data_IF_590102487240
#
_entry.id   IF_590102487240
#
_cell.length_a   1.000
_cell.length_b   1.000
_cell.length_c   1.000
_cell.angle_alpha   90.00
_cell.angle_beta   90.00
_cell.angle_gamma   90.00
#
_symmetry.space_group_name_H-M   'P 1'
#
loop_
_entity.id
_entity.type
_entity.pdbx_description
1 polymer ?
#
# COMPACT_ATOMS: atom_id res chain seq x y z
N UNK A 1 -3.65 -16.97 27.09
CA UNK A 1 -4.58 -17.31 25.38
C UNK A 1 -3.10 -16.01 24.55
N UNK A 2 -2.48 -16.91 23.37
CA UNK A 2 -1.30 -16.83 22.27
C UNK A 2 -2.67 -15.17 21.87
N UNK A 3 -1.83 -14.15 22.14
CA UNK A 3 -2.91 -13.35 21.07
C UNK A 3 -2.32 -13.16 20.00
N UNK A 4 -3.82 -13.81 18.47
CA UNK A 4 -3.47 -14.11 17.05
C UNK A 4 -4.88 -12.83 16.28
N UNK A 5 -3.74 -12.03 15.78
CA UNK A 5 -4.24 -11.06 15.02
C UNK A 5 -4.61 -11.64 13.51
N UNK A 6 -5.62 -12.02 13.18
CA UNK A 6 -5.93 -12.68 11.83
C UNK A 6 -6.08 -11.81 10.62
N UNK A 7 -5.77 -9.95 11.10
CA UNK A 7 -5.75 -8.62 10.11
C UNK A 7 -4.21 -8.74 9.60
N UNK A 8 -3.72 -8.61 8.60
CA UNK A 8 -2.44 -8.17 8.19
C UNK A 8 -2.16 -6.86 7.95
N UNK A 9 -3.26 -6.10 7.16
CA UNK A 9 -2.89 -5.16 7.06
C UNK A 9 -4.21 -3.81 7.26
N UNK A 10 -5.02 -3.36 7.78
CA UNK A 10 -5.61 -2.31 7.97
C UNK A 10 -5.32 -0.88 6.84
N UNK A 11 -4.44 -0.67 6.29
CA UNK A 11 -4.00 0.18 5.32
C UNK A 11 -2.97 -0.07 4.06
N UNK A 12 -3.30 -0.05 3.28
CA UNK A 12 -3.03 -0.83 1.75
C UNK A 12 -1.78 0.09 1.84
N UNK A 13 -0.44 -0.17 1.53
CA UNK A 13 0.49 0.80 1.25
C UNK A 13 0.88 0.87 -0.18
N UNK A 14 0.02 1.29 -0.27
CA UNK A 14 0.00 1.73 -2.33
C UNK A 14 -1.05 3.13 -2.67
N UNK A 15 -0.41 3.59 -3.11
CA UNK A 15 -0.84 5.30 -3.65
C UNK A 15 -1.84 5.11 -4.66
N UNK A 16 -3.30 5.06 -4.78
CA UNK A 16 -4.24 5.18 -5.38
C UNK A 16 -4.85 5.99 -6.64
N UNK A 17 -3.32 6.89 -6.73
CA UNK A 17 -2.98 7.74 -7.88
C UNK A 17 -2.53 7.03 -8.95
N UNK A 18 -1.40 5.83 -8.61
CA UNK A 18 -0.95 5.08 -9.65
C UNK A 18 -1.86 4.43 -10.37
N UNK A 19 -2.78 3.40 -9.73
CA UNK A 19 -3.39 2.52 -10.49
C UNK A 19 -4.71 3.48 -11.40
N UNK A 20 -4.93 5.31 -11.13
CA UNK A 20 -5.73 6.08 -11.72
C UNK A 20 -5.18 6.71 -13.04
N UNK A 21 -3.77 6.94 -13.04
CA UNK A 21 -2.89 7.11 -13.98
C UNK A 21 -3.01 5.93 -14.88
N UNK A 22 -2.69 4.49 -14.53
CA UNK A 22 -2.79 3.30 -15.48
C UNK A 22 -4.43 3.57 -16.23
N UNK A 23 -5.32 3.29 -15.15
CA UNK A 23 -6.29 3.47 -15.72
C UNK A 23 -6.99 4.25 -16.62
N UNK A 24 -6.72 5.44 -16.43
CA UNK A 24 -7.49 6.78 -17.76
C UNK A 24 -6.24 6.64 -19.09
N UNK A 25 -4.63 5.84 -18.52
CA UNK A 25 -4.02 5.84 -20.16
C UNK A 25 -4.61 4.36 -20.46
N UNK A 26 -5.14 3.62 -20.24
CA UNK A 26 -5.50 2.54 -21.15
C UNK A 26 -6.64 2.05 -20.84
N UNK A 27 -7.57 3.74 -20.76
CA UNK A 27 -8.73 3.47 -20.83
C UNK A 27 -9.68 2.24 -20.11
N UNK A 28 -9.18 1.37 -19.28
CA UNK A 28 -9.19 0.33 -18.69
C UNK A 28 -10.82 0.54 -18.24
N UNK A 29 -11.97 -1.06 -17.97
CA UNK A 29 -13.10 -0.53 -17.14
C UNK A 29 -13.35 -1.85 -16.59
N UNK A 30 -12.83 -2.78 -16.44
CA UNK A 30 -12.90 -4.06 -15.51
C UNK A 30 -11.43 -4.03 -14.97
N UNK A 31 -11.46 -4.37 -13.68
CA UNK A 31 -9.95 -3.95 -12.75
C UNK A 31 -9.93 -5.06 -11.74
N UNK A 32 -8.69 -5.83 -12.02
CA UNK A 32 -8.60 -7.21 -11.08
C UNK A 32 -7.72 -6.10 -9.95
N UNK A 33 -7.70 -6.41 -8.69
CA UNK A 33 -6.80 -5.94 -7.23
C UNK A 33 -6.69 -7.07 -6.45
N UNK A 34 -5.53 -7.08 -5.67
CA UNK A 34 -4.84 -7.10 -4.65
C UNK A 34 -6.20 -6.67 -3.62
N UNK A 35 -6.54 -7.68 -2.68
CA UNK A 35 -7.76 -6.73 -1.79
C UNK A 35 -6.91 -5.87 -0.59
N UNK A 36 -6.11 -6.89 0.04
CA UNK A 36 -5.23 -6.16 1.22
C UNK A 36 -6.61 -5.20 1.94
N UNK A 37 -5.63 -4.36 2.69
CA UNK A 37 -6.93 -3.45 3.33
C UNK A 37 -8.12 -2.56 2.50
N UNK A 38 -7.98 -2.66 1.28
CA UNK A 38 -8.85 -2.12 0.40
C UNK A 38 -8.87 -0.72 0.05
N UNK A 39 -8.14 0.44 0.61
CA UNK A 39 -7.78 1.59 0.61
C UNK A 39 -7.93 2.53 -0.68
N UNK A 40 -6.76 1.49 -1.74
CA UNK A 40 -6.65 1.41 -3.32
C UNK A 40 -8.09 0.91 -4.00
N UNK A 41 -9.14 0.35 -3.72
CA UNK A 41 -9.90 0.03 -4.40
C UNK A 41 -11.33 0.75 -4.28
N UNK A 42 -11.15 1.04 -2.41
CA UNK A 42 -12.44 2.21 -2.33
C UNK A 42 -12.06 3.54 -3.23
N UNK A 43 -10.99 4.06 -3.16
CA UNK A 43 -10.27 4.93 -3.72
C UNK A 43 -10.67 4.70 -5.77
N UNK A 44 -10.19 3.98 -5.90
CA UNK A 44 -10.92 3.77 -7.49
C UNK A 44 -11.74 3.84 -7.30
N UNK A 45 -12.98 3.39 -6.72
CA UNK A 45 -14.56 3.15 -7.40
C UNK A 45 -14.73 4.42 -7.15
N UNK A 46 -14.14 4.86 -5.72
CA UNK A 46 -15.09 6.57 -5.56
C UNK A 46 -14.42 7.81 -6.91
N UNK A 47 -13.21 7.38 -7.73
CA UNK A 47 -13.23 8.21 -8.44
C UNK A 47 -13.41 7.78 -10.07
N UNK A 48 -14.06 6.21 -10.22
CA UNK A 48 -14.66 5.72 -10.99
C UNK A 48 -15.81 5.00 -10.70
N UNK A 49 -17.23 5.37 -10.23
CA UNK A 49 -18.16 4.74 -9.79
C UNK A 49 -18.77 4.05 -11.02
N UNK A 50 -18.05 3.92 -12.43
CA UNK A 50 -19.21 2.60 -13.52
C UNK A 50 -18.45 1.43 -13.87
N UNK A 51 -16.78 1.64 -13.10
CA UNK A 51 -15.99 0.92 -13.71
C UNK A 51 -16.29 -0.04 -12.47
N UNK A 52 -16.21 -1.82 -12.65
CA UNK A 52 -15.98 -2.94 -12.17
C UNK A 52 -14.52 -3.67 -11.79
N UNK A 53 -14.88 -3.52 -10.62
CA UNK A 53 -13.23 -3.90 -9.79
C UNK A 53 -13.89 -5.32 -8.92
N UNK A 54 -13.06 -6.39 -9.32
CA UNK A 54 -12.97 -7.82 -8.43
C UNK A 54 -11.46 -7.62 -7.78
N UNK A 55 -11.57 -8.01 -6.18
CA UNK A 55 -10.79 -8.25 -5.55
C UNK A 55 -10.58 -9.11 -4.98
N UNK A 56 -9.16 -9.96 -4.84
CA UNK A 56 -8.75 -10.94 -4.60
C UNK A 56 -7.90 -10.87 -3.25
N UNK A 57 -8.38 -11.64 -2.28
CA UNK A 57 -7.61 -12.00 -1.24
C UNK A 57 -7.47 -13.22 -0.44
N UNK A 58 -6.60 -13.92 -0.27
CA UNK A 58 -7.18 -15.59 0.74
C UNK A 58 -7.40 -14.92 1.96
N UNK A 59 -7.01 -13.92 2.59
CA UNK A 59 -7.59 -14.02 4.17
C UNK A 59 -8.71 -13.46 4.30
N UNK A 60 -10.18 -13.92 4.74
CA UNK A 60 -11.21 -13.95 4.94
C UNK A 60 -11.39 -12.30 6.22
N UNK A 61 -10.33 -11.96 6.81
CA UNK A 61 -10.33 -11.29 7.76
C UNK A 61 -10.03 -9.42 6.69
N UNK A 62 -9.38 -9.61 5.73
CA UNK A 62 -9.14 -8.90 4.91
C UNK A 62 -10.41 -8.40 3.83
N UNK A 63 -10.94 -9.24 3.71
CA UNK A 63 -12.47 -9.32 3.02
C UNK A 63 -13.64 -8.76 3.90
N UNK A 64 -13.33 -9.36 5.30
CA UNK A 64 -14.37 -8.09 6.33
C UNK A 64 -14.47 -6.94 6.81
N UNK A 65 -12.66 -6.44 6.67
CA UNK A 65 -12.46 -5.54 7.18
C UNK A 65 -13.08 -4.67 5.58
N UNK A 66 -12.81 -5.17 4.57
CA UNK A 66 -13.22 -4.15 3.51
C UNK A 66 -15.07 -3.69 3.43
N UNK A 67 -15.55 -4.82 3.78
CA UNK A 67 -16.83 -4.71 3.99
C UNK A 67 -17.37 -3.72 4.94
N UNK A 68 -16.67 -3.78 6.37
CA UNK A 68 -16.76 -2.49 7.38
C UNK A 68 -16.69 -1.34 6.63
N UNK A 69 -15.92 -0.75 5.99
CA UNK A 69 -15.17 -0.01 5.50
C UNK A 69 -16.31 0.20 4.64
N UNK A 70 -16.36 -0.14 3.75
CA UNK A 70 -17.56 0.46 2.57
C UNK A 70 -18.72 0.42 3.53
N UNK A 71 -19.37 -0.38 4.51
CA UNK A 71 -20.46 0.11 5.25
C UNK A 71 -20.48 1.31 5.80
N UNK A 72 -19.36 1.56 7.01
CA UNK A 72 -19.21 2.86 7.49
C UNK A 72 -18.71 3.63 6.53
N UNK A 73 -18.34 3.83 5.32
CA UNK A 73 -17.91 5.10 4.22
C UNK A 73 -19.68 5.53 3.73
N UNK A 74 -20.64 4.28 4.03
CA UNK A 74 -22.15 4.36 2.97
C UNK A 74 -23.03 4.91 4.27
N UNK A 75 -23.13 4.66 5.67
CA UNK A 75 -23.84 4.88 6.41
C UNK A 75 -23.69 5.88 7.45
N UNK A 76 -22.69 5.99 7.74
CA UNK A 76 -21.82 6.72 8.61
C UNK A 76 -22.10 8.53 8.46
N UNK A 77 -22.22 9.61 9.31
CA UNK A 77 -22.02 10.92 9.61
C UNK A 77 -20.98 11.35 8.94
N UNK A 78 -20.62 12.17 8.00
CA UNK A 78 -19.75 12.89 7.81
C UNK A 78 -18.62 12.88 9.00
N UNK A 79 -18.80 13.12 9.89
CA UNK A 79 -18.18 12.80 11.53
C UNK A 79 -18.03 11.41 11.71
N UNK A 80 -18.33 10.34 12.08
CA UNK A 80 -18.77 9.74 12.57
C UNK A 80 -18.02 8.19 11.49
N UNK A 81 -17.84 8.95 10.04
CA UNK A 81 -17.04 8.18 9.08
C UNK A 81 -15.50 8.90 9.57
N UNK A 82 -15.06 10.46 9.48
CA UNK A 82 -13.55 10.58 10.06
C UNK A 82 -13.29 9.89 11.14
N UNK A 83 -13.92 9.89 12.49
CA UNK A 83 -13.60 8.82 13.72
C UNK A 83 -13.14 8.15 13.36
N UNK A 84 -13.93 7.17 13.04
CA UNK A 84 -14.14 5.72 11.76
C UNK A 84 -12.34 5.34 11.42
N UNK A 85 -12.31 6.16 10.94
CA UNK A 85 -10.89 6.35 10.14
C UNK A 85 -9.84 6.81 10.51
N UNK A 86 -9.92 7.43 12.21
CA UNK A 86 -8.77 7.89 12.41
C UNK A 86 -8.09 9.30 11.69
N UNK A 87 -9.21 10.13 11.66
CA UNK A 87 -9.30 11.71 11.26
C UNK A 87 -8.44 12.50 12.76
N UNK A 88 -7.74 13.17 13.18
CA UNK A 88 -7.34 13.85 14.16
C UNK A 88 -7.38 13.09 15.62
N UNK A 89 -7.39 11.40 15.34
CA UNK A 89 -7.40 10.64 16.54
C UNK A 89 -6.52 9.22 16.13
N UNK A 90 -6.21 8.97 16.84
CA UNK A 90 -5.63 7.08 16.81
C UNK A 90 -5.89 6.03 17.35
N UNK A 91 -7.07 6.03 17.76
CA UNK A 91 -8.22 5.19 18.30
C UNK A 91 -7.55 3.19 17.62
N UNK A 92 -7.32 2.80 18.67
CA UNK A 92 -6.89 1.40 18.00
C UNK A 92 -8.26 0.26 17.70
N UNK A 93 -9.32 0.63 17.63
CA UNK A 93 -10.63 -0.13 17.00
C UNK A 93 -10.99 1.24 15.78
N UNK A 94 -10.30 2.15 15.57
CA UNK A 94 -10.21 2.52 13.97
C UNK A 94 -9.91 1.99 12.95
N UNK A 95 -10.48 1.59 12.28
CA UNK A 95 -11.10 0.66 10.30
C UNK A 95 -9.13 0.79 9.82
N UNK A 96 -7.94 1.90 9.82
CA UNK A 96 -6.98 1.80 9.63
C UNK A 96 -5.48 1.66 10.73
N UNK A 97 -6.09 0.89 11.89
CA UNK A 97 -5.23 0.78 12.59
C UNK A 97 -4.91 -0.54 13.07
N UNK A 98 -5.72 -1.65 12.93
CA UNK A 98 -6.52 -3.02 13.34
C UNK A 98 -5.55 -4.25 13.20
N UNK A 99 -4.52 -3.73 11.94
CA UNK A 99 -3.58 -5.00 10.84
C UNK A 99 -2.35 -5.33 12.29
N UNK A 100 -1.80 -6.18 11.60
CA UNK A 100 -0.33 -6.87 12.17
C UNK A 100 0.86 -5.30 11.70
N UNK A 101 0.57 -4.66 10.62
CA UNK A 101 1.44 -3.97 10.37
C UNK A 101 1.50 -3.00 10.66
N UNK A 102 0.15 -2.51 11.05
CA UNK A 102 -0.07 -1.29 12.22
C UNK A 102 0.28 -1.52 13.30
N UNK A 103 0.39 -2.25 13.97
CA UNK A 103 0.57 -2.86 15.21
C UNK A 103 2.40 -2.45 14.83
N UNK A 104 3.09 -2.84 13.80
CA UNK A 104 4.75 -3.03 13.35
C UNK A 104 4.67 -1.21 13.79
N UNK A 105 4.15 0.35 13.08
CA UNK A 105 4.26 1.41 13.26
C UNK A 105 3.40 1.99 13.98
N UNK A 106 2.52 1.32 14.94
CA UNK A 106 2.24 1.72 16.38
C UNK A 106 3.48 1.88 17.12
N UNK A 107 4.18 0.75 16.99
CA UNK A 107 5.33 0.36 18.30
C UNK A 107 6.85 1.03 17.51
N UNK A 108 7.17 1.32 17.00
CA UNK A 108 7.83 2.24 15.83
C UNK A 108 7.47 3.54 16.31
N UNK A 109 6.27 4.31 16.26
CA UNK A 109 5.93 5.75 16.47
C UNK A 109 6.40 5.90 18.03
N UNK A 110 5.92 5.05 18.93
CA UNK A 110 5.81 5.05 19.86
C UNK A 110 7.58 5.09 20.19
N UNK A 111 8.25 4.10 19.90
CA UNK A 111 9.67 4.57 20.22
C UNK A 111 9.63 6.06 19.71
N UNK A 112 9.86 6.67 18.30
CA UNK A 112 10.33 7.91 18.34
C UNK A 112 9.67 8.99 18.98
N UNK A 113 8.45 8.63 19.39
CA UNK A 113 7.88 9.68 20.05
C UNK A 113 8.43 9.78 21.60
N UNK A 114 8.89 8.61 22.39
CA UNK A 114 9.64 8.95 23.82
C UNK A 114 11.29 8.76 23.94
N UNK A 115 11.84 8.56 22.59
CA UNK A 115 13.05 9.01 22.47
C UNK A 115 13.60 9.55 21.79
N UNK A 116 12.73 10.20 20.64
CA UNK A 116 13.26 11.55 19.63
C UNK A 116 12.76 13.05 19.77
N UNK A 117 11.43 12.72 19.54
CA UNK A 117 10.43 14.11 19.40
C UNK A 117 9.03 13.80 20.28
N UNK A 118 8.28 14.74 21.12
CA UNK A 118 7.29 14.16 21.15
C UNK A 118 6.09 14.36 20.29
N UNK A 119 5.07 13.62 20.49
CA UNK A 119 3.83 13.61 19.84
C UNK A 119 3.44 15.28 18.83
N UNK A 120 3.31 16.47 19.85
CA UNK A 120 3.71 17.58 18.99
C UNK A 120 4.43 18.13 18.29
N UNK A 121 5.88 17.95 18.78
CA UNK A 121 6.38 18.28 17.63
C UNK A 121 6.82 17.36 16.56
N UNK A 122 6.68 16.20 17.19
CA UNK A 122 6.25 15.39 15.45
C UNK A 122 5.38 16.08 14.47
N UNK A 123 4.06 16.49 15.35
CA UNK A 123 3.05 16.84 14.41
C UNK A 123 3.12 18.08 13.43
N UNK A 124 3.94 19.16 14.42
CA UNK A 124 4.37 19.83 13.62
C UNK A 124 5.35 19.84 12.54
N UNK A 125 6.36 19.04 12.80
CA UNK A 125 7.91 18.80 11.94
C UNK A 125 7.02 18.10 10.40
N UNK A 126 5.72 17.72 10.49
CA UNK A 126 4.99 16.41 9.10
C UNK A 126 4.08 17.25 8.86
N UNK A 127 3.26 18.41 9.54
CA UNK A 127 2.34 19.03 8.90
C UNK A 127 2.13 20.67 8.66
N UNK A 128 3.63 21.28 8.69
CA UNK A 128 4.46 22.57 8.12
C UNK A 128 4.94 22.59 6.89
N UNK A 129 4.36 23.21 6.11
CA UNK A 129 5.22 23.33 4.64
C UNK A 129 6.16 23.77 3.98
N UNK A 130 6.44 24.48 5.03
CA UNK A 130 7.50 25.60 5.03
C UNK A 130 8.94 24.72 5.97
N UNK A 131 9.14 24.12 6.61
CA UNK A 131 10.14 23.57 7.29
C UNK A 131 10.92 22.81 6.00
N UNK A 132 12.17 23.13 6.20
CA UNK A 132 12.99 23.09 4.95
C UNK A 132 13.45 21.25 5.36
N UNK A 133 13.92 20.47 4.66
CA UNK A 133 14.44 19.35 4.56
C UNK A 133 15.74 19.28 5.89
N UNK A 134 16.30 20.06 5.93
CA UNK A 134 17.50 20.48 6.89
C UNK A 134 17.37 20.20 8.29
N UNK A 135 15.89 20.52 8.73
CA UNK A 135 14.72 20.60 10.43
C UNK A 135 14.56 18.92 10.33
N UNK A 136 14.23 18.06 9.37
CA UNK A 136 13.91 16.88 9.56
C UNK A 136 14.98 15.76 9.72
N UNK A 137 16.01 16.59 8.79
CA UNK A 137 17.22 16.03 9.03
C UNK A 137 17.78 15.76 10.77
N UNK A 138 18.36 16.78 10.82
CA UNK A 138 19.05 17.55 12.08
C UNK A 138 17.65 16.87 13.43
N UNK A 139 16.54 17.07 13.16
CA UNK A 139 15.61 16.45 14.66
C UNK A 139 15.19 15.05 14.62
N UNK A 140 14.78 14.32 13.33
CA UNK A 140 15.29 12.89 12.99
C UNK A 140 16.69 12.07 13.08
N UNK A 141 16.64 12.55 11.41
CA UNK A 141 17.59 11.88 10.85
C UNK A 141 19.37 11.26 11.25
N UNK A 142 19.56 12.73 12.00
CA UNK A 142 20.85 12.87 12.29
C UNK A 142 21.19 12.32 14.10
N UNK A 143 19.35 12.11 14.44
CA UNK A 143 19.24 11.55 16.14
C UNK A 143 19.96 10.32 16.07
N UNK A 144 20.95 9.77 17.64
CA UNK A 144 21.35 8.94 17.87
C UNK A 144 19.93 7.46 17.67
N UNK A 145 18.79 7.59 18.16
CA UNK A 145 18.04 6.93 18.40
C UNK A 145 17.61 6.41 17.04
N UNK A 146 17.33 7.58 15.79
CA UNK A 146 16.97 7.08 14.23
C UNK A 146 17.44 5.96 13.74
N UNK A 147 18.06 5.72 13.89
CA UNK A 147 18.80 4.29 13.10
C UNK A 147 18.22 3.46 14.09
N UNK A 148 18.77 2.98 15.28
CA UNK A 148 17.86 2.00 16.10
C UNK A 148 16.69 1.24 15.81
N UNK A 149 15.61 2.57 16.12
CA UNK A 149 14.19 1.97 15.60
C UNK A 149 14.21 1.35 13.81
N UNK A 150 14.86 1.35 12.98
CA UNK A 150 14.32 0.51 11.97
C UNK A 150 15.02 -0.26 12.47
N UNK A 151 16.25 -0.66 13.19
CA UNK A 151 16.95 -2.08 13.25
C UNK A 151 16.36 -2.67 14.48
N UNK A 152 15.63 -2.47 15.15
CA UNK A 152 14.37 -2.85 16.11
C UNK A 152 13.11 -3.25 15.01
N UNK A 153 12.61 -2.47 14.83
CA UNK A 153 10.60 -2.63 14.56
C UNK A 153 10.72 -3.06 12.86
N UNK A 154 12.21 -3.29 11.56
CA UNK A 154 12.40 -3.92 10.84
C UNK A 154 13.31 -4.76 10.69
N UNK A 155 13.82 -5.59 12.04
CA UNK A 155 14.42 -6.57 11.51
C UNK A 155 14.21 -7.49 11.06
N UNK A 156 14.97 -8.61 10.42
CA UNK A 156 14.45 -9.77 9.40
C UNK A 156 13.90 -10.69 10.86
N UNK A 157 13.84 -11.19 12.00
CA UNK A 157 13.21 -11.95 12.68
C UNK A 157 11.89 -11.41 13.50
N UNK A 158 12.00 -9.89 13.37
CA UNK A 158 10.08 -9.14 13.57
C UNK A 158 9.78 -9.61 12.81
N UNK A 159 9.97 -8.87 11.26
CA UNK A 159 9.44 -9.11 10.09
C UNK A 159 8.82 -10.48 9.98
N UNK A 160 9.70 -11.98 9.78
CA UNK A 160 9.28 -13.10 10.10
C UNK A 160 8.33 -13.74 10.67
N UNK A 161 8.32 -13.51 12.19
CA UNK A 161 7.63 -13.52 13.04
C UNK A 161 6.19 -12.82 12.97
N UNK A 162 6.21 -11.88 12.61
CA UNK A 162 4.64 -11.19 11.85
C UNK A 162 4.24 -11.70 10.86
N UNK A 163 4.75 -12.11 9.31
CA UNK A 163 3.86 -12.16 8.15
C UNK A 163 4.89 -13.53 7.50
N UNK A 164 5.52 -14.08 8.40
CA UNK A 164 5.66 -15.44 7.95
C UNK A 164 7.12 -15.62 6.99
N UNK A 165 8.06 -16.10 7.18
CA UNK A 165 8.88 -16.42 5.89
C UNK A 165 9.17 -16.15 4.66
N UNK A 166 7.66 -15.98 4.01
CA UNK A 166 7.36 -16.20 2.84
C UNK A 166 7.46 -14.50 2.57
N UNK A 167 7.33 -14.05 3.54
CA UNK A 167 7.32 -12.43 3.25
C UNK A 167 8.66 -11.83 3.21
N UNK A 168 10.01 -12.55 3.64
CA UNK A 168 11.28 -11.82 3.41
C UNK A 168 11.88 -12.92 2.83
N UNK A 169 11.28 -13.67 1.60
CA UNK A 169 11.90 -14.74 1.37
C UNK A 169 13.17 -14.11 -0.01
N UNK A 170 12.74 -13.25 -0.37
CA UNK A 170 13.50 -12.56 -1.76
C UNK A 170 14.40 -11.41 -1.53
N UNK A 171 14.66 -10.90 -0.33
CA UNK A 171 15.22 -9.92 0.01
C UNK A 171 16.65 -10.35 0.73
N UNK A 172 17.81 -9.95 0.20
CA UNK A 172 18.51 -10.25 1.15
C UNK A 172 18.66 -10.16 2.23
N UNK A 173 18.76 -11.21 3.52
CA UNK A 173 18.45 -11.75 4.58
C UNK A 173 18.91 -9.91 5.62
N UNK A 174 18.73 -9.62 6.54
CA UNK A 174 18.99 -8.33 7.54
C UNK A 174 19.18 -7.34 6.54
N UNK A 175 18.71 -7.12 5.01
CA UNK A 175 18.58 -5.39 4.16
C UNK A 175 17.66 -4.62 4.76
N UNK A 176 16.61 -5.18 5.72
CA UNK A 176 14.90 -4.32 5.77
C UNK A 176 15.27 -3.30 6.46
N UNK A 177 16.01 -3.36 7.67
CA UNK A 177 16.22 -1.85 8.31
C UNK A 177 16.59 -1.08 7.28
N UNK A 178 17.86 -1.09 6.76
CA UNK A 178 18.77 -0.23 5.95
C UNK A 178 17.43 0.29 4.96
N UNK A 179 16.87 -0.58 3.97
CA UNK A 179 15.64 -0.13 3.21
C UNK A 179 14.96 0.49 3.60
N UNK A 180 14.65 0.36 4.88
CA UNK A 180 13.00 0.97 5.26
C UNK A 180 13.19 2.15 5.44
N UNK A 181 14.74 2.50 5.81
CA UNK A 181 15.29 3.77 6.44
C UNK A 181 15.23 4.63 4.86
N UNK A 182 16.28 3.69 4.40
CA UNK A 182 16.41 5.05 3.11
C UNK A 182 14.72 5.58 2.54
N UNK A 183 14.11 4.33 2.46
CA UNK A 183 12.26 4.89 1.83
C UNK A 183 12.00 5.82 2.37
N UNK A 184 11.66 5.68 3.91
CA UNK A 184 11.29 6.75 5.13
C UNK A 184 12.02 8.09 4.72
N UNK A 185 13.02 8.11 4.67
CA UNK A 185 14.05 8.73 4.70
C UNK A 185 13.84 9.99 3.87
N UNK A 186 13.36 9.35 2.66
CA UNK A 186 13.12 9.84 1.05
C UNK A 186 11.56 10.53 1.11
N UNK A 187 11.02 9.71 1.44
CA UNK A 187 9.53 10.70 1.65
C UNK A 187 9.46 11.83 2.10
N UNK A 188 9.95 11.24 3.82
CA UNK A 188 10.49 12.53 4.81
C UNK A 188 11.16 13.94 4.51
N UNK A 189 12.16 13.64 3.04
CA UNK A 189 12.59 14.61 2.66
C UNK A 189 11.70 15.24 1.25
N UNK A 190 10.81 14.77 1.50
CA UNK A 190 10.09 15.72 -0.33
C UNK A 190 9.11 17.02 0.59
N UNK A 191 9.59 17.66 -0.43
CA UNK A 191 8.56 19.09 -0.24
C UNK A 191 7.03 19.16 0.26
N UNK A 192 6.49 18.23 -0.48
CA UNK A 192 5.16 17.56 -0.44
C UNK A 192 4.72 16.76 0.98
N UNK A 193 5.45 16.39 1.89
CA UNK A 193 5.65 15.28 2.81
C UNK A 193 4.05 15.90 3.69
N UNK A 194 4.16 17.07 4.07
CA UNK A 194 2.77 17.72 4.75
C UNK A 194 1.57 17.63 4.09
N UNK A 195 1.49 17.04 3.28
CA UNK A 195 0.67 16.43 2.15
C UNK A 195 0.07 14.95 2.40
N UNK A 196 1.35 14.48 2.54
CA UNK A 196 1.32 12.96 2.69
C UNK A 196 0.87 12.14 3.65
N UNK A 197 -0.86 11.28 3.65
CA UNK A 197 -1.07 10.52 3.87
C UNK A 197 -0.36 9.64 4.96
N UNK A 198 0.17 8.91 3.95
CA UNK A 198 0.70 7.93 3.98
C UNK A 198 2.35 7.65 5.36
N UNK A 199 2.20 9.20 5.49
CA UNK A 199 3.80 9.70 6.34
C UNK A 199 2.81 9.96 7.75
N UNK A 200 2.08 10.82 7.10
CA UNK A 200 0.90 10.80 8.76
C UNK A 200 0.29 9.71 9.51
N UNK A 201 0.04 8.94 8.48
CA UNK A 201 -0.68 7.27 8.98
C UNK A 201 0.58 6.96 9.91
N UNK A 202 2.02 6.80 9.11
CA UNK A 202 3.11 6.28 10.28
C UNK A 202 3.51 6.41 11.46
N UNK A 203 3.43 7.93 11.35
CA UNK A 203 4.42 8.65 12.66
C UNK A 203 3.23 9.47 13.73
N UNK A 204 1.36 9.63 12.91
CA UNK A 204 1.10 10.28 14.16
C UNK A 204 -0.43 8.93 14.56
N UNK A 205 -0.12 8.09 13.91
CA UNK A 205 -1.69 7.29 13.94
C UNK A 205 -2.58 7.32 13.27
N UNK A 206 -3.11 8.37 12.46
CA UNK A 206 -4.30 9.22 11.96
C UNK A 206 -3.60 9.96 10.60
N UNK A 207 -5.27 10.12 10.18
CA UNK A 207 -4.92 11.60 9.00
C UNK A 207 -4.84 12.70 9.77
N UNK A 208 -4.72 13.62 9.46
CA UNK A 208 -4.69 15.49 9.25
C UNK A 208 -6.28 15.80 8.93
N UNK A 209 -7.26 16.53 9.16
CA UNK A 209 -8.14 17.33 9.33
C UNK A 209 -8.04 18.27 8.29
N UNK A 210 -7.78 17.67 6.88
CA UNK A 210 -7.05 18.78 5.79
C UNK A 210 -7.52 18.18 4.48
N UNK A 211 -8.73 18.91 3.48
CA UNK A 211 -8.69 17.53 2.70
C UNK A 211 -7.68 17.19 1.74
N UNK A 212 -7.06 18.24 1.36
CA UNK A 212 -5.29 17.42 1.07
C UNK A 212 -4.39 16.28 1.75
N UNK A 213 -4.77 15.85 2.92
CA UNK A 213 -4.09 14.73 3.64
C UNK A 213 -4.90 13.95 4.03
N UNK A 214 -6.18 13.84 2.62
CA UNK A 214 -6.89 12.72 3.82
C UNK A 214 -6.58 11.37 2.13
N UNK A 215 -6.92 10.34 2.20
CA UNK A 215 -7.73 9.45 1.07
C UNK A 215 -8.83 9.96 0.40
N UNK A 216 -8.62 9.39 -1.03
CA UNK A 216 -10.07 10.25 -1.24
C UNK A 216 -11.63 9.49 -1.05
N UNK A 217 -11.38 8.38 -0.58
CA UNK A 217 -12.56 7.63 -0.99
C UNK A 217 -13.35 8.18 0.93
N UNK A 218 -12.40 8.87 1.66
CA UNK A 218 -13.25 9.40 2.85
C UNK A 218 -13.84 11.13 2.45
N UNK A 219 -13.08 11.41 1.15
CA UNK A 219 -13.62 12.80 0.98
C UNK A 219 -14.97 12.54 -0.12
N UNK A 220 -14.61 11.57 -1.15
CA UNK A 220 -15.99 11.40 -1.71
C UNK A 220 -17.06 11.48 -1.33
N UNK A 221 -18.29 11.87 -2.17
CA UNK A 221 -19.71 11.49 -1.09
C UNK A 221 -20.49 10.40 -1.82
N UNK A 222 -20.20 9.85 -0.79
CA UNK A 222 -20.89 8.84 -0.57
C UNK A 222 -21.29 7.52 -1.36
N UNK A 223 -20.19 6.89 -2.50
CA UNK A 223 -19.78 6.12 -3.69
C UNK A 223 -20.45 4.94 -3.59
N UNK A 224 -21.68 4.60 -4.09
CA UNK A 224 -21.31 2.91 -4.04
C UNK A 224 -20.95 2.21 -4.52
N UNK A 225 -19.69 1.27 -3.41
CA UNK A 225 -19.20 0.32 -3.49
C UNK A 225 -19.64 -0.97 -4.29
N UNK A 226 -19.97 -1.18 -5.03
CA UNK A 226 -19.59 -2.94 -5.89
C UNK A 226 -18.65 -4.01 -6.61
N UNK A 227 -18.02 -4.33 -5.30
CA UNK A 227 -16.68 -5.32 -5.78
C UNK A 227 -17.45 -6.63 -5.82
N UNK A 228 -16.76 -7.31 -6.42
CA UNK A 228 -16.69 -8.62 -6.72
C UNK A 228 -15.57 -9.35 -5.55
N UNK A 229 -15.77 -9.93 -5.30
CA UNK A 229 -14.64 -10.90 -3.99
C UNK A 229 -14.39 -12.25 -4.00
N UNK A 230 -13.18 -12.54 -4.08
CA UNK A 230 -12.67 -13.59 -4.63
C UNK A 230 -11.65 -14.12 -3.33
N UNK A 231 -12.60 -14.69 -2.17
CA UNK A 231 -11.67 -15.08 -1.07
C UNK A 231 -11.23 -16.26 -1.45
N UNK A 232 -10.13 -15.73 -2.02
CA UNK A 232 -8.81 -17.14 -2.34
C UNK A 232 -7.28 -16.56 -2.65
N UNK A 233 -6.23 -17.60 -3.13
CA UNK A 233 -5.37 -16.88 -4.14
C UNK A 233 -5.53 -16.45 -5.53
N UNK A 234 -5.21 -15.65 -5.71
CA UNK A 234 -5.06 -15.11 -7.20
C UNK A 234 -5.30 -16.36 -8.33
N UNK A 235 -4.33 -17.49 -7.96
CA UNK A 235 -4.31 -18.28 -9.27
C UNK A 235 -5.64 -19.58 -9.50
N UNK A 236 -6.70 -18.62 -8.82
CA UNK A 236 -8.07 -19.31 -8.75
C UNK A 236 -9.21 -18.41 -9.07
N UNK A 237 -8.39 -17.12 -9.93
CA UNK A 237 -9.20 -16.56 -10.42
C UNK A 237 -9.38 -17.11 -11.88
N UNK A 238 -10.79 -17.55 -12.16
CA UNK A 238 -11.31 -18.68 -13.45
C UNK A 238 -10.80 -18.02 -14.86
N UNK A 239 -10.28 -17.03 -15.15
CA UNK A 239 -9.90 -16.34 -16.35
C UNK A 239 -9.32 -14.86 -15.68
N UNK A 240 -8.14 -14.51 -16.45
CA UNK A 240 -7.79 -13.29 -16.85
C UNK A 240 -8.45 -12.17 -18.13
N UNK A 241 -9.10 -12.49 -19.03
CA UNK A 241 -9.59 -12.16 -20.08
C UNK A 241 -10.53 -11.08 -19.77
N UNK A 242 -11.31 -10.93 -18.80
CA UNK A 242 -12.18 -10.01 -18.92
C UNK A 242 -11.45 -8.19 -18.78
N UNK A 243 -10.76 -8.60 -17.25
CA UNK A 243 -9.61 -7.65 -17.06
C UNK A 243 -9.06 -6.68 -17.78
N UNK A 244 -9.13 -5.45 -17.69
CA UNK A 244 -8.63 -4.54 -18.66
C UNK A 244 -7.21 -3.95 -17.90
N UNK A 245 -7.28 -4.11 -16.68
CA UNK A 245 -6.04 -3.91 -16.04
C UNK A 245 -6.17 -5.38 -14.69
N UNK A 246 -4.69 -5.70 -14.74
CA UNK A 246 -4.69 -6.64 -13.64
C UNK A 246 -3.25 -6.16 -12.88
N UNK A 247 -3.90 -5.77 -11.44
CA UNK A 247 -3.08 -5.03 -10.39
C UNK A 247 -2.22 -6.28 -9.18
N UNK A 248 -1.06 -6.61 -9.24
CA UNK A 248 -0.92 -7.86 -8.70
C UNK A 248 -0.25 -7.21 -7.32
N UNK A 249 0.08 -5.85 -7.15
CA UNK A 249 0.34 -5.69 -5.64
C UNK A 249 1.55 -6.06 -6.14
N UNK A 250 2.44 -6.59 -5.08
CA UNK A 250 3.74 -6.52 -4.12
C UNK A 250 3.63 -8.56 -3.68
N UNK A 251 2.65 -9.64 -4.50
CA UNK A 251 2.28 -10.80 -4.32
C UNK A 251 3.53 -11.46 -4.57
N UNK A 252 4.31 -11.41 -5.73
CA UNK A 252 5.81 -11.90 -6.27
C UNK A 252 6.91 -11.87 -5.28
N UNK A 253 6.99 -10.65 -4.19
CA UNK A 253 7.54 -11.02 -3.34
C UNK A 253 7.69 -11.95 -2.09
N UNK A 254 6.27 -12.23 -2.02
CA UNK A 254 5.53 -13.39 -1.47
C UNK A 254 5.48 -15.15 -1.90
N UNK A 255 5.61 -15.00 -3.13
CA UNK A 255 5.54 -16.58 -3.80
C UNK A 255 6.45 -17.21 -4.29
N UNK A 256 6.60 -18.02 -4.08
CA UNK A 256 7.45 -19.11 -4.39
C UNK A 256 8.19 -19.00 -5.83
N UNK A 257 8.93 -18.95 -6.36
CA UNK A 257 9.07 -19.27 -7.95
C UNK A 257 8.05 -19.70 -8.64
N UNK A 258 7.73 -21.09 -8.88
CA UNK A 258 7.17 -22.09 -9.67
C UNK A 258 5.65 -21.55 -9.87
N UNK A 259 5.27 -21.16 -8.42
CA UNK A 259 4.31 -20.15 -8.51
C UNK A 259 3.98 -19.28 -8.92
N UNK A 260 4.94 -17.99 -8.99
CA UNK A 260 5.26 -17.05 -9.90
C UNK A 260 5.28 -17.54 -11.30
N UNK A 261 5.85 -18.39 -11.95
CA UNK A 261 6.09 -18.92 -13.16
C UNK A 261 4.82 -19.23 -13.38
N UNK A 262 3.95 -20.32 -12.78
CA UNK A 262 2.61 -20.64 -13.20
C UNK A 262 1.78 -19.52 -13.35
N UNK A 263 1.63 -18.68 -12.45
CA UNK A 263 0.80 -17.35 -12.62
C UNK A 263 1.15 -16.71 -13.56
N UNK A 264 1.97 -16.55 -14.11
CA UNK A 264 2.68 -15.54 -15.41
C UNK A 264 2.74 -16.21 -16.26
N UNK A 265 2.51 -17.76 -16.46
CA UNK A 265 2.11 -18.28 -17.89
C UNK A 265 0.81 -18.62 -17.97
N UNK A 266 -0.01 -18.07 -17.03
CA UNK A 266 -1.83 -18.22 -17.03
C UNK A 266 -1.93 -16.66 -17.62
N UNK A 267 -1.10 -15.76 -17.01
CA UNK A 267 -1.43 -14.18 -17.70
C UNK A 267 -1.09 -13.75 -19.16
N UNK A 268 0.03 -14.76 -19.36
CA UNK A 268 0.17 -14.54 -20.78
C UNK A 268 0.09 -15.40 -21.77
N UNK A 269 -1.14 -16.27 -21.16
CA UNK A 269 -1.96 -16.70 -21.73
C UNK A 269 -3.58 -16.48 -22.05
N UNK A 270 -3.84 -15.88 -20.85
CA UNK A 270 -5.45 -15.30 -21.15
C UNK A 270 -5.77 -14.17 -21.14
N UNK A 271 -5.01 -13.07 -20.69
CA UNK A 271 -4.83 -11.40 -20.56
C UNK A 271 -5.02 -11.43 -22.16
N UNK A 272 -6.39 -10.41 -22.46
CA UNK A 272 -6.56 -9.96 -23.80
C UNK A 272 -5.31 -8.94 -24.61
N UNK A 273 -5.29 -8.80 -25.58
CA UNK A 273 -4.17 -7.48 -26.25
C UNK A 273 -4.89 -6.13 -25.48
N UNK A 274 -3.92 -5.71 -25.28
CA UNK A 274 -3.48 -3.99 -25.26
C UNK A 274 -4.17 -3.82 -23.29
N UNK A 275 -4.64 -5.01 -22.95
CA UNK A 275 -4.61 -4.96 -21.46
C UNK A 275 -3.43 -4.96 -20.81
N UNK A 276 -3.34 -4.14 -19.53
CA UNK A 276 -2.24 -3.11 -18.58
C UNK A 276 -2.08 -4.47 -17.36
N UNK A 277 -0.92 -4.92 -16.90
CA UNK A 277 -0.26 -5.77 -15.92
C UNK A 277 0.41 -4.81 -15.02
N UNK A 278 -0.12 -4.73 -13.82
CA UNK A 278 0.85 -3.26 -12.82
C UNK A 278 1.14 -4.58 -11.35
N UNK A 279 2.68 -4.43 -11.42
CA UNK A 279 3.48 -5.41 -10.45
C UNK A 279 4.16 -4.02 -9.43
N UNK A 280 4.32 -4.48 -8.51
CA UNK A 280 5.46 -3.56 -7.42
C UNK A 280 6.50 -4.47 -6.71
N UNK A 281 7.15 -4.03 -6.50
CA UNK A 281 8.65 -4.63 -5.99
C UNK A 281 9.13 -4.22 -4.70
N UNK A 282 9.24 -4.75 -3.53
CA UNK A 282 10.05 -3.90 -2.03
C UNK A 282 11.36 -4.01 -2.12
N UNK A 283 12.20 -4.69 -1.49
CA UNK A 283 13.22 -4.72 -1.34
C UNK A 283 13.84 -6.01 -1.73
N UNK A 284 13.98 -6.40 -2.86
CA UNK A 284 14.64 -7.31 -3.93
C UNK A 284 14.76 -6.64 -5.16
N UNK A 285 15.93 -7.44 -6.06
CA UNK A 285 15.98 -6.71 -7.48
C UNK A 285 15.98 -8.22 -8.33
N UNK A 286 14.55 -9.20 -7.97
CA UNK A 286 14.46 -10.18 -8.63
C UNK A 286 13.64 -9.60 -10.40
N UNK A 287 14.12 -9.98 -11.07
CA UNK A 287 13.60 -9.71 -12.59
C UNK A 287 12.21 -10.17 -12.78
N UNK A 288 10.87 -9.71 -12.18
CA UNK A 288 10.17 -10.66 -12.61
C UNK A 288 9.45 -10.33 -13.84
N UNK A 289 9.40 -9.29 -14.67
CA UNK A 289 9.37 -8.64 -15.87
C UNK A 289 10.01 -10.02 -16.79
N UNK A 290 11.06 -10.95 -16.21
CA UNK A 290 11.45 -11.78 -17.79
C UNK A 290 10.10 -12.78 -17.91
N UNK A 291 9.50 -13.37 -16.96
CA UNK A 291 8.38 -14.35 -16.85
C UNK A 291 7.20 -13.73 -18.20
N UNK A 292 7.39 -12.46 -18.31
CA UNK A 292 6.75 -11.67 -19.07
C UNK A 292 7.17 -11.72 -20.50
N UNK A 293 8.16 -12.03 -20.85
CA UNK A 293 9.16 -11.99 -22.12
C UNK A 293 8.55 -12.53 -23.24
N UNK A 294 8.06 -11.29 -24.31
CA UNK A 294 7.45 -11.94 -25.58
C UNK A 294 5.85 -11.63 -25.67
N UNK A 295 5.17 -11.46 -24.75
CA UNK A 295 3.76 -11.72 -24.42
C UNK A 295 3.48 -10.16 -23.74
N UNK A 296 4.36 -9.26 -22.95
CA UNK A 296 4.24 -8.22 -23.03
C UNK A 296 4.84 -7.14 -23.09
N UNK A 297 5.37 -5.92 -23.48
CA UNK A 297 5.79 -4.76 -23.38
C UNK A 297 5.31 -4.04 -22.27
N UNK A 298 6.73 -4.01 -21.11
CA UNK A 298 7.36 -3.26 -20.46
C UNK A 298 7.38 -1.63 -20.94
N UNK A 299 6.95 -0.59 -20.55
CA UNK A 299 6.65 0.12 -20.33
C UNK A 299 7.54 1.40 -19.57
N UNK A 300 8.45 1.28 -19.46
CA UNK A 300 9.70 1.50 -19.05
C UNK A 300 9.78 3.00 -18.47
N UNK A 301 9.22 3.69 -19.43
CA UNK A 301 8.78 5.41 -19.35
C UNK A 301 7.50 5.48 -18.19
N UNK A 302 6.70 5.28 -18.30
CA UNK A 302 5.30 4.89 -17.44
C UNK A 302 5.82 4.58 -16.16
N UNK A 303 6.15 3.30 -16.16
CA UNK A 303 6.72 3.21 -14.81
C UNK A 303 7.75 3.73 -13.71
N UNK A 304 8.18 4.14 -14.78
CA UNK A 304 9.64 5.54 -14.05
C UNK A 304 8.84 6.59 -13.49
N UNK A 305 7.78 6.69 -13.93
CA UNK A 305 6.86 7.91 -13.78
C UNK A 305 6.20 7.76 -12.70
N UNK A 306 5.41 6.96 -12.78
CA UNK A 306 4.37 6.37 -11.51
C UNK A 306 5.17 5.89 -10.26
N UNK A 307 6.51 5.37 -10.32
CA UNK A 307 7.48 5.47 -9.33
C UNK A 307 7.55 6.55 -8.72
N UNK A 308 8.04 7.40 -9.22
CA UNK A 308 8.60 8.60 -9.02
C UNK A 308 7.58 9.32 -8.47
N UNK A 309 6.24 9.83 -8.82
CA UNK A 309 4.93 9.50 -8.33
C UNK A 309 4.26 9.12 -6.70
N UNK A 310 4.86 7.55 -6.76
CA UNK A 310 4.25 7.09 -5.23
C UNK A 310 4.70 8.10 -4.29
N UNK A 311 3.45 7.95 -3.26
CA UNK A 311 3.07 8.70 -1.68
C UNK A 311 3.09 7.82 -1.08
N UNK A 312 3.19 6.36 -1.49
CA UNK A 312 3.12 5.26 -0.25
C UNK A 312 4.81 5.07 0.06
N UNK A 313 5.65 5.47 -0.17
CA UNK A 313 6.96 5.29 -0.02
C UNK A 313 7.69 3.53 0.06
N UNK A 314 6.85 2.61 -0.43
CA UNK A 314 7.15 1.54 0.17
C UNK A 314 8.02 0.30 -0.84
N UNK A 315 7.93 1.26 -2.15
CA UNK A 315 8.41 0.23 -3.58
C UNK A 315 9.70 0.77 -4.05
N UNK A 316 10.78 -0.14 -4.08
CA UNK A 316 11.95 0.22 -5.48
C UNK A 316 11.19 -0.05 -6.33
N UNK A 317 9.97 -0.74 -7.63
CA UNK A 317 10.30 -0.69 -8.38
C UNK A 317 8.36 -0.47 -8.35
N UNK A 318 8.15 -0.39 -9.67
CA UNK A 318 6.52 -0.12 -10.07
C UNK A 318 6.42 -0.53 -11.72
N UNK A 319 5.95 -1.41 -12.26
CA UNK A 319 5.80 -1.77 -13.55
C UNK A 319 4.96 -2.23 -13.96
N UNK A 320 4.80 -1.30 -15.11
CA UNK A 320 3.27 -0.95 -16.08
C UNK A 320 3.82 -1.64 -17.55
N UNK A 321 3.05 -3.03 -17.50
CA UNK A 321 3.03 -3.49 -18.87
C UNK A 321 2.32 -3.60 -19.45
N UNK A 322 2.43 -3.84 -20.67
CA UNK A 322 0.86 -4.40 -21.64
C UNK A 322 0.95 -5.36 -22.45
N UNK A 323 -0.28 -6.09 -23.05
CA UNK A 323 -0.28 -7.11 -23.12
C UNK A 323 0.31 -6.98 -25.33
N UNK A 324 0.92 -7.38 -25.55
CA UNK A 324 0.79 -8.06 -27.00
C UNK A 324 0.95 -8.95 -27.41
N UNK A 325 0.62 -8.97 -29.01
CA UNK A 325 -0.01 -9.91 -29.80
C UNK A 325 -1.63 -10.49 -29.39
#
# INVERSE_FOLDING_TARGET
MVKRNPLQFSVVREDPEIERKVILSSNAKEVLLIASGGCTALSLQAYFPHLKFTLVDPNPAQIQLIQEKMHTLKKASATERKASFNVENNALSGLNEGGNFESLFRSFRNFITEFILNAEELKDLLTQPLNHASRVRSMLFEHKYWQVAFDLFFHHNFLEAMFGPEAVQHAPKGSYPQYFRKVIEHGLEKENRYRNYFIHHIFLGHYVDQEICLPYYLLAPAPEYRFEFINNTIDKVENFHSFDLVNLSNIFDWMDEDKIESLANRLNREMKPGARLLTRQLNNQKDFMQYFSGHFELLREESAELLASDRSLFYSQINCAVKVG
#
